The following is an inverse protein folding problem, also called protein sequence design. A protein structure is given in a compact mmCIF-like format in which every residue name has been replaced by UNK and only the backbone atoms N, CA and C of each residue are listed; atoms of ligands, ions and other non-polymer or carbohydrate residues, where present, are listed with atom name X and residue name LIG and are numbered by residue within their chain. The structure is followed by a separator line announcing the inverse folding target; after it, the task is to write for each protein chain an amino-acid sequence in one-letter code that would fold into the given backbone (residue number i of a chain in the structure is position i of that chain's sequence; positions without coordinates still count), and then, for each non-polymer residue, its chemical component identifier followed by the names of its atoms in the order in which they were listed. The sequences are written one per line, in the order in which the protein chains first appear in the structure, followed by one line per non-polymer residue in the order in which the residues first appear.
data_IF_895201704286
#
_entry.id   IF_895201704286
#
_cell.length_a   1.000
_cell.length_b   1.000
_cell.length_c   1.000
_cell.angle_alpha   90.00
_cell.angle_beta   90.00
_cell.angle_gamma   90.00
#
_symmetry.space_group_name_H-M   'P 1'
#
loop_
_entity.id
_entity.type
_entity.pdbx_description
1 polymer ?
#
# COMPACT_ATOMS: atom_id res chain seq x y z
N UNK A 1 27.49 11.18 -39.81
CA UNK A 1 26.96 9.93 -39.19
C UNK A 1 25.89 10.09 -38.23
N UNK A 2 25.02 9.52 -38.71
CA UNK A 2 23.61 9.91 -38.26
C UNK A 2 23.15 8.44 -37.62
N UNK A 3 22.82 9.16 -36.50
CA UNK A 3 22.35 8.25 -35.44
C UNK A 3 20.88 7.58 -35.88
N UNK A 4 20.65 6.24 -35.33
CA UNK A 4 19.84 4.97 -36.00
C UNK A 4 18.40 5.75 -35.39
N UNK A 5 17.59 5.45 -35.95
CA UNK A 5 15.75 5.68 -35.68
C UNK A 5 15.56 5.07 -34.30
N UNK A 6 16.32 4.00 -34.05
CA UNK A 6 15.80 3.27 -32.47
C UNK A 6 16.20 3.73 -31.16
N UNK A 7 17.07 4.80 -31.32
CA UNK A 7 18.37 4.96 -29.97
C UNK A 7 17.04 6.57 -29.96
N UNK A 8 17.00 7.10 -30.55
CA UNK A 8 15.89 8.11 -30.34
C UNK A 8 14.42 7.83 -29.32
N UNK A 9 14.39 6.57 -30.14
CA UNK A 9 12.63 6.51 -29.18
C UNK A 9 13.38 5.75 -27.80
N UNK A 10 14.38 5.68 -27.57
CA UNK A 10 14.94 4.80 -26.00
C UNK A 10 15.14 5.85 -25.37
N UNK A 11 15.82 7.15 -25.77
CA UNK A 11 16.14 8.72 -24.73
C UNK A 11 14.48 8.84 -24.93
N UNK A 12 13.70 9.26 -25.63
CA UNK A 12 12.23 9.90 -25.25
C UNK A 12 11.63 9.44 -23.97
N UNK A 13 11.76 7.97 -23.57
CA UNK A 13 10.70 7.35 -22.75
C UNK A 13 11.66 8.13 -21.33
N UNK A 14 12.43 8.74 -21.05
CA UNK A 14 12.76 9.23 -19.88
C UNK A 14 12.00 10.90 -19.60
N UNK A 15 11.20 10.52 -18.84
CA UNK A 15 10.15 11.87 -18.70
C UNK A 15 8.58 11.54 -17.46
N UNK A 16 7.97 10.38 -17.89
CA UNK A 16 6.72 10.13 -17.63
C UNK A 16 7.10 8.37 -16.55
N UNK A 17 7.39 8.69 -15.26
CA UNK A 17 7.34 7.91 -14.50
C UNK A 17 5.43 7.20 -14.15
N UNK A 18 5.01 6.16 -14.33
CA UNK A 18 4.33 5.49 -14.03
C UNK A 18 3.50 5.25 -13.04
N UNK A 19 2.48 5.27 -12.63
CA UNK A 19 2.00 5.36 -11.18
C UNK A 19 0.84 4.35 -10.79
N UNK A 20 0.37 3.32 -11.39
CA UNK A 20 -0.26 2.48 -11.42
C UNK A 20 0.57 0.86 -12.16
N UNK A 21 1.07 0.78 -10.89
CA UNK A 21 2.08 -0.34 -10.66
C UNK A 21 1.77 -1.71 -10.44
N UNK A 22 2.35 -2.90 -10.82
CA UNK A 22 2.17 -3.85 -10.87
C UNK A 22 2.58 -4.45 -9.42
N UNK A 23 2.30 -5.79 -8.75
CA UNK A 23 2.70 -6.00 -7.45
C UNK A 23 4.07 -6.62 -7.95
N UNK A 24 5.32 -6.04 -6.61
CA UNK A 24 6.48 -6.24 -6.40
C UNK A 24 6.12 -7.95 -6.73
N UNK A 25 7.13 -8.64 -7.37
CA UNK A 25 7.07 -10.61 -7.34
C UNK A 25 7.35 -10.91 -6.29
N UNK A 26 8.04 -10.18 -5.42
CA UNK A 26 8.42 -10.74 -3.94
C UNK A 26 7.36 -10.26 -2.58
N UNK A 27 6.59 -9.65 -3.25
CA UNK A 27 5.57 -10.15 -2.25
C UNK A 27 4.34 -10.48 -2.01
N UNK A 28 4.15 -11.46 -3.91
CA UNK A 28 3.45 -12.49 -4.07
C UNK A 28 3.45 -13.69 -3.62
N UNK A 29 3.99 -14.07 -3.11
CA UNK A 29 4.96 -14.98 -1.81
C UNK A 29 5.06 -15.96 -2.44
N UNK A 30 4.87 -17.28 -2.14
CA UNK A 30 4.60 -18.81 -2.65
C UNK A 30 3.34 -19.31 -3.34
N UNK A 31 2.93 -17.88 -3.80
CA UNK A 31 1.28 -18.46 -5.18
C UNK A 31 -0.05 -17.96 -4.18
N UNK A 32 0.04 -17.05 -3.08
CA UNK A 32 -1.72 -16.54 -2.73
C UNK A 32 -1.16 -15.13 -2.74
N UNK A 33 -2.10 -15.04 -4.18
CA UNK A 33 -1.68 -13.99 -4.79
C UNK A 33 -3.00 -12.86 -3.85
N UNK A 34 -4.16 -13.18 -3.23
CA UNK A 34 -5.69 -13.15 -2.72
C UNK A 34 -5.33 -12.05 -1.65
N UNK A 35 -4.27 -11.42 -1.33
CA UNK A 35 -3.98 -10.15 -0.51
C UNK A 35 -4.07 -8.97 -1.99
N UNK A 36 -3.88 -9.15 -2.83
CA UNK A 36 -4.01 -8.19 -3.85
C UNK A 36 -5.15 -7.94 -4.86
N UNK A 37 -5.32 -9.15 -5.15
CA UNK A 37 -6.52 -9.57 -6.10
C UNK A 37 -7.89 -9.30 -5.41
N UNK A 38 -8.83 -8.33 -6.56
CA UNK A 38 -9.92 -7.51 -6.04
C UNK A 38 -10.73 -8.55 -5.71
N UNK A 39 -11.98 -8.83 -4.98
CA UNK A 39 -12.72 -9.80 -4.42
C UNK A 39 -14.35 -9.30 -5.21
N UNK A 40 -14.84 -8.12 -4.73
CA UNK A 40 -16.07 -8.03 -5.93
C UNK A 40 -16.01 -6.95 -6.95
N UNK A 41 -14.91 -6.45 -6.88
CA UNK A 41 -15.07 -4.96 -8.16
C UNK A 41 -13.92 -5.44 -8.98
N UNK A 42 -13.34 -5.33 -10.29
CA UNK A 42 -12.67 -4.82 -10.98
C UNK A 42 -12.70 -3.48 -10.86
N UNK A 43 -12.00 -2.80 -10.83
CA UNK A 43 -11.73 -1.16 -11.41
C UNK A 43 -10.45 -0.89 -12.28
N UNK A 44 -10.19 -0.95 -13.28
CA UNK A 44 -9.11 -0.28 -14.28
C UNK A 44 -9.22 -1.91 -14.58
N UNK A 45 -7.25 -1.85 -15.87
CA UNK A 45 -7.21 -2.26 -16.86
C UNK A 45 -7.04 -4.66 -15.91
N UNK A 46 -5.97 -4.26 -15.42
CA UNK A 46 -5.30 -5.25 -14.92
C UNK A 46 -6.27 -6.85 -14.60
N UNK A 47 -7.47 -6.44 -14.25
CA UNK A 47 -8.65 -7.39 -13.61
C UNK A 47 -9.66 -7.29 -14.14
N UNK A 48 -10.45 -6.44 -15.46
CA UNK A 48 -11.13 -6.20 -16.14
C UNK A 48 -11.86 -7.41 -16.69
N UNK A 49 -11.03 -8.71 -16.87
CA UNK A 49 -11.16 -9.72 -17.72
C UNK A 49 -11.48 -10.84 -16.63
N UNK A 50 -11.30 -10.67 -15.35
CA UNK A 50 -11.91 -11.48 -14.30
C UNK A 50 -12.92 -12.45 -14.06
N UNK A 51 -13.62 -13.27 -14.83
CA UNK A 51 -15.26 -14.02 -14.46
C UNK A 51 -15.46 -14.25 -12.99
N UNK A 52 -14.88 -13.78 -12.52
CA UNK A 52 -15.58 -14.09 -10.67
C UNK A 52 -16.18 -12.16 -10.42
N UNK A 53 -15.54 -11.48 -11.16
CA UNK A 53 -16.12 -10.46 -10.65
C UNK A 53 -17.48 -9.09 -11.46
N UNK A 54 -17.90 -10.58 -12.71
CA UNK A 54 -18.94 -10.02 -13.54
C UNK A 54 -20.35 -9.53 -12.91
N UNK A 55 -20.45 -9.98 -11.85
CA UNK A 55 -21.55 -9.58 -11.16
C UNK A 55 -21.91 -8.47 -10.64
N UNK A 56 -20.69 -7.30 -10.43
CA UNK A 56 -20.23 -6.35 -10.34
C UNK A 56 -20.72 -5.37 -11.53
N UNK A 57 -20.54 -5.67 -12.75
CA UNK A 57 -20.16 -5.00 -14.06
C UNK A 57 -21.70 -4.77 -14.32
N UNK A 58 -22.92 -5.71 -13.87
CA UNK A 58 -24.33 -5.23 -13.76
C UNK A 58 -24.57 -4.30 -13.30
N UNK A 59 -23.84 -3.89 -12.40
CA UNK A 59 -24.26 -2.70 -11.20
C UNK A 59 -23.62 -1.50 -11.87
N UNK A 60 -22.21 -1.59 -12.23
CA UNK A 60 -21.42 -0.42 -12.97
C UNK A 60 -22.65 -0.04 -13.80
N UNK A 61 -23.22 -1.16 -14.92
CA UNK A 61 -24.00 -0.53 -15.87
C UNK A 61 -25.09 0.11 -15.87
N UNK A 62 -25.54 -0.76 -14.70
CA UNK A 62 -26.74 0.17 -13.80
C UNK A 62 -26.66 1.98 -13.56
N UNK A 63 -25.25 1.99 -12.43
CA UNK A 63 -25.04 3.22 -11.81
C UNK A 63 -25.10 4.48 -13.64
N UNK A 64 -24.22 3.88 -14.20
CA UNK A 64 -24.02 4.79 -15.86
C UNK A 64 -25.61 4.67 -16.10
N UNK A 65 -26.14 4.33 -16.48
CA UNK A 65 -27.47 4.04 -16.76
C UNK A 65 -28.68 5.22 -15.91
N UNK A 66 -28.60 4.80 -14.24
CA UNK A 66 -28.51 6.24 -13.52
C UNK A 66 -27.80 7.31 -13.90
N UNK A 67 -27.23 7.41 -13.99
CA UNK A 67 -26.33 8.82 -14.12
C UNK A 67 -26.67 9.48 -15.67
N UNK A 68 -26.89 8.47 -16.92
CA UNK A 68 -26.73 9.15 -17.67
C UNK A 68 -28.58 9.96 -17.59
N UNK A 69 -29.97 9.27 -17.35
CA UNK A 69 -30.90 9.99 -16.75
C UNK A 69 -31.41 11.15 -16.07
N UNK A 70 -30.60 10.52 -14.98
CA UNK A 70 -29.90 11.80 -13.67
C UNK A 70 -29.84 12.98 -14.83
N UNK A 71 -28.57 13.47 -15.28
CA UNK A 71 -27.81 14.14 -15.71
C UNK A 71 -28.66 15.02 -17.28
N UNK A 72 -29.04 13.59 -17.59
CA UNK A 72 -29.83 14.16 -19.12
C UNK A 72 -28.81 14.27 -20.56
N UNK A 73 -27.45 13.34 -19.98
CA UNK A 73 -26.22 13.44 -20.79
C UNK A 73 -26.15 12.41 -21.63
N UNK A 74 -25.24 12.56 -22.55
CA UNK A 74 -25.15 11.23 -23.67
C UNK A 74 -23.98 10.53 -23.07
N UNK A 75 -23.72 9.46 -23.47
CA UNK A 75 -22.81 8.56 -23.36
C UNK A 75 -21.36 8.87 -23.76
N UNK A 76 -21.59 9.76 -25.12
CA UNK A 76 -20.24 10.20 -26.09
C UNK A 76 -19.98 11.62 -25.42
N UNK A 77 -20.54 12.69 -24.46
CA UNK A 77 -19.68 13.42 -23.94
C UNK A 77 -18.55 12.79 -22.41
N UNK A 78 -18.82 11.69 -22.60
CA UNK A 78 -17.80 11.13 -21.24
C UNK A 78 -16.64 10.86 -22.25
N UNK A 79 -17.04 9.93 -23.13
CA UNK A 79 -15.72 9.67 -24.24
C UNK A 79 -14.81 10.64 -24.57
N UNK A 80 -15.74 11.88 -25.54
CA UNK A 80 -15.15 12.93 -25.24
C UNK A 80 -14.13 13.64 -24.46
N UNK A 81 -14.52 13.88 -23.39
CA UNK A 81 -13.73 14.50 -22.42
C UNK A 81 -12.49 13.23 -22.12
N UNK A 82 -12.49 12.17 -21.91
CA UNK A 82 -11.27 11.57 -22.02
C UNK A 82 -10.56 10.98 -23.09
N UNK A 83 -11.07 11.25 -24.73
CA UNK A 83 -10.37 10.99 -25.51
C UNK A 83 -8.78 11.47 -25.90
N UNK A 84 -9.04 12.31 -25.41
CA UNK A 84 -7.31 13.03 -25.29
C UNK A 84 -6.58 12.97 -24.99
N UNK A 85 -6.95 12.23 -23.84
CA UNK A 85 -6.54 11.94 -22.12
C UNK A 85 -5.74 9.95 -22.56
N UNK A 86 -6.19 9.54 -23.11
CA UNK A 86 -6.04 7.92 -23.10
C UNK A 86 -5.20 7.82 -23.41
N UNK A 87 -3.83 8.21 -24.20
CA UNK A 87 -2.65 7.45 -23.89
C UNK A 87 -1.86 7.83 -23.14
N UNK A 88 -2.07 9.47 -22.42
CA UNK A 88 -1.48 9.83 -20.43
C UNK A 88 -1.89 8.76 -19.51
N UNK A 89 -3.06 8.72 -19.69
CA UNK A 89 -3.94 7.29 -19.20
C UNK A 89 -3.57 5.73 -19.10
N UNK A 90 -3.04 5.42 -20.02
CA UNK A 90 -2.45 4.58 -20.54
C UNK A 90 -0.97 4.41 -20.29
N UNK A 91 0.01 5.43 -20.36
CA UNK A 91 1.15 5.76 -19.86
C UNK A 91 1.42 5.93 -18.11
N UNK A 92 0.16 5.66 -16.87
CA UNK A 92 0.43 5.76 -15.82
C UNK A 92 0.27 3.97 -15.77
N UNK A 93 -0.37 3.08 -16.46
CA UNK A 93 0.13 1.63 -16.37
C UNK A 93 1.41 0.81 -16.63
N UNK A 94 2.09 0.31 -15.99
CA UNK A 94 2.96 -0.73 -15.92
C UNK A 94 2.34 -2.02 -16.78
N UNK A 95 2.88 -1.85 -17.83
CA UNK A 95 2.85 -2.99 -18.52
C UNK A 95 1.57 -3.11 -19.19
N UNK A 96 1.18 -1.92 -20.00
CA UNK A 96 -0.40 -1.85 -20.42
C UNK A 96 0.00 -1.39 -21.83
N UNK A 97 0.45 -2.22 -22.75
CA UNK A 97 0.48 -2.27 -24.39
C UNK A 97 -0.58 -1.69 -25.06
N UNK A 98 -0.90 -1.28 -26.11
CA UNK A 98 -2.49 -1.13 -26.95
C UNK A 98 -2.66 -2.58 -27.73
N UNK A 99 -2.13 -3.49 -27.82
CA UNK A 99 -1.71 -4.21 -28.40
C UNK A 99 -2.56 -5.57 -27.07
N UNK A 100 -2.08 -5.58 -26.43
CA UNK A 100 -3.07 -6.34 -24.67
C UNK A 100 -4.57 -5.63 -24.54
N UNK A 101 -4.52 -4.47 -25.01
CA UNK A 101 -6.00 -4.17 -24.40
C UNK A 101 -6.23 -2.40 -24.95
N UNK A 102 -7.32 -2.69 -26.44
CA UNK A 102 -7.47 -1.92 -27.58
C UNK A 102 -7.97 -0.45 -27.22
N UNK A 103 -7.37 1.17 -27.57
CA UNK A 103 -8.02 2.08 -27.06
C UNK A 103 -9.80 1.96 -27.04
N UNK A 104 -10.60 1.77 -27.79
CA UNK A 104 -11.56 1.35 -27.28
C UNK A 104 -12.37 0.96 -26.22
N UNK A 105 -12.04 -0.17 -26.17
CA UNK A 105 -12.43 -0.88 -25.05
C UNK A 105 -11.66 -0.56 -23.78
N UNK A 106 -10.35 0.00 -24.01
CA UNK A 106 -9.71 0.52 -22.60
C UNK A 106 -10.41 1.87 -22.29
N UNK A 107 -10.79 2.89 -22.96
CA UNK A 107 -11.63 3.99 -22.36
C UNK A 107 -13.30 3.91 -22.68
N UNK A 108 -14.00 2.60 -22.93
CA UNK A 108 -15.24 2.05 -22.31
C UNK A 108 -15.21 1.62 -20.85
N UNK A 109 -13.68 1.40 -20.41
CA UNK A 109 -13.67 0.50 -19.22
C UNK A 109 -13.48 1.90 -18.45
N UNK A 110 -12.19 2.83 -19.18
CA UNK A 110 -12.16 4.30 -17.73
C UNK A 110 -13.45 4.71 -17.41
N UNK A 111 -14.50 5.09 -18.80
CA UNK A 111 -15.82 5.85 -18.36
C UNK A 111 -16.50 5.15 -17.48
N UNK A 112 -16.79 3.89 -17.87
CA UNK A 112 -17.66 2.78 -16.76
C UNK A 112 -16.95 2.65 -15.41
N UNK A 113 -15.90 2.25 -14.92
CA UNK A 113 -15.16 2.34 -13.45
C UNK A 113 -15.39 3.74 -13.28
N UNK A 114 -14.85 4.53 -13.85
CA UNK A 114 -14.69 6.06 -13.18
C UNK A 114 -16.10 6.53 -12.56
N UNK A 115 -17.06 6.49 -14.02
CA UNK A 115 -18.68 6.78 -13.55
C UNK A 115 -19.18 5.69 -11.78
N UNK A 116 -18.65 4.54 -11.87
CA UNK A 116 -18.73 3.90 -11.15
C UNK A 116 -18.42 4.24 -9.72
N UNK A 117 -17.26 4.41 -10.21
CA UNK A 117 -16.06 5.29 -8.55
C UNK A 117 -16.24 6.17 -8.12
N UNK A 118 -16.90 7.41 -8.87
CA UNK A 118 -17.93 8.97 -8.57
C UNK A 118 -19.22 8.33 -7.98
N UNK A 119 -19.77 7.71 -8.71
CA UNK A 119 -21.36 7.64 -8.35
C UNK A 119 -21.46 6.88 -6.59
N UNK A 120 -20.53 6.02 -6.47
CA UNK A 120 -20.29 5.25 -5.35
C UNK A 120 -20.00 5.93 -4.37
N UNK A 121 -18.61 6.61 -4.39
CA UNK A 121 -17.87 7.80 -3.58
C UNK A 121 -19.01 8.96 -3.19
N UNK A 122 -19.42 9.73 -4.39
CA UNK A 122 -20.46 10.45 -3.88
C UNK A 122 -21.46 10.31 -2.76
N UNK A 123 -22.53 8.67 -3.44
CA UNK A 123 -23.35 7.93 -2.87
C UNK A 123 -23.01 7.20 -1.35
N UNK A 124 -22.24 7.43 -1.07
CA UNK A 124 -21.26 7.28 0.35
C UNK A 124 -20.69 8.72 1.46
N UNK A 125 -20.71 9.61 1.08
CA UNK A 125 -20.08 10.61 1.22
C UNK A 125 -20.41 10.89 2.51
N UNK A 126 -22.17 11.01 2.53
CA UNK A 126 -23.02 10.72 3.64
C UNK A 126 -23.99 9.87 3.75
N UNK A 127 -24.22 8.93 4.55
CA UNK A 127 -25.27 8.14 4.72
C UNK A 127 -26.49 8.32 4.11
N UNK A 128 -27.09 8.98 4.01
CA UNK A 128 -27.81 9.26 3.12
C UNK A 128 -28.15 9.84 1.30
N UNK A 129 -26.47 10.18 0.79
CA UNK A 129 -26.57 10.69 -0.28
C UNK A 129 -27.12 9.95 -1.50
N UNK A 130 -26.67 8.62 -0.96
CA UNK A 130 -27.52 7.69 -2.72
C UNK A 130 -28.86 8.10 -2.73
N UNK A 131 -29.81 8.47 -1.56
CA UNK A 131 -31.07 8.56 -1.86
C UNK A 131 -31.30 10.08 -2.51
N UNK A 132 -30.26 10.77 -2.38
CA UNK A 132 -30.63 12.19 -3.53
C UNK A 132 -29.79 11.98 -4.50
N UNK A 133 -28.95 11.00 -4.98
CA UNK A 133 -28.86 10.38 -6.54
C UNK A 133 -29.92 9.28 -6.79
N UNK A 134 -30.90 9.63 -6.36
CA UNK A 134 -31.86 8.77 -6.51
C UNK A 134 -32.04 7.50 -6.41
N UNK A 135 -31.61 6.50 -5.48
CA UNK A 135 -31.64 4.82 -5.22
C UNK A 135 -32.04 4.88 -3.86
N UNK A 136 -32.47 3.85 -4.07
CA UNK A 136 -33.81 3.21 -2.97
C UNK A 136 -33.30 2.78 -1.63
N UNK A 137 -34.03 3.78 -0.76
CA UNK A 137 -32.97 2.60 0.83
C UNK A 137 -32.72 1.33 1.05
N UNK A 138 -32.99 0.47 -0.38
CA UNK A 138 -32.96 -1.08 -0.02
C UNK A 138 -31.93 -1.56 -1.25
N UNK A 139 -31.12 -0.58 -1.98
CA UNK A 139 -30.33 -0.25 -2.86
C UNK A 139 -28.65 -1.85 -2.25
N UNK A 140 -28.98 -2.94 -3.42
CA UNK A 140 -28.11 -3.62 -3.11
C UNK A 140 -26.28 -3.43 -3.14
N UNK A 141 -26.37 -1.69 -3.57
CA UNK A 141 -24.65 -1.54 -3.08
C UNK A 141 -24.95 -0.86 -1.92
N UNK A 142 -25.47 0.75 -1.99
CA UNK A 142 -25.60 1.49 -0.78
C UNK A 142 -25.90 0.91 0.64
N UNK A 143 -27.30 -0.09 0.42
CA UNK A 143 -27.93 -0.34 1.86
C UNK A 143 -27.48 -1.47 2.71
N UNK A 144 -26.16 -2.12 2.42
CA UNK A 144 -25.09 -3.14 2.74
C UNK A 144 -24.44 -2.51 3.10
N UNK A 145 -23.86 -2.97 3.65
CA UNK A 145 -22.54 -2.16 5.12
C UNK A 145 -21.48 -2.94 4.20
N UNK A 146 -21.22 -4.85 4.45
CA UNK A 146 -20.38 -5.29 3.64
C UNK A 146 -20.33 -4.59 2.01
N UNK A 147 -21.03 -4.71 1.41
CA UNK A 147 -20.89 -4.19 0.38
C UNK A 147 -20.16 -2.68 0.17
N UNK A 148 -20.97 -2.10 0.48
CA UNK A 148 -19.57 -0.61 0.58
C UNK A 148 -18.17 -0.98 1.31
N UNK A 149 -17.81 -1.62 2.18
CA UNK A 149 -16.99 -1.96 2.84
C UNK A 149 -15.83 -2.78 1.85
N UNK A 150 -16.50 -3.79 0.86
CA UNK A 150 -16.10 -4.32 0.56
C UNK A 150 -15.32 -4.03 -0.85
N UNK A 151 -16.30 -2.86 -1.40
CA UNK A 151 -16.13 -1.94 -2.61
C UNK A 151 -14.53 -0.93 -2.98
N UNK A 152 -14.78 -0.56 -0.82
CA UNK A 152 -13.35 0.07 -0.59
C UNK A 152 -12.12 -0.36 -0.32
N UNK A 153 -12.32 -1.17 0.18
CA UNK A 153 -11.23 -2.40 -0.15
C UNK A 153 -10.43 -2.66 -1.38
N UNK A 154 -11.69 -2.73 -2.37
CA UNK A 154 -10.95 -3.51 -3.71
C UNK A 154 -10.54 -2.15 -4.75
N UNK A 155 -11.23 -0.85 -4.21
CA UNK A 155 -10.90 0.64 -4.58
C UNK A 155 -9.22 1.10 -4.13
N UNK A 156 -8.41 0.16 -3.25
CA UNK A 156 -7.27 0.47 -2.35
C UNK A 156 -6.37 -0.76 -2.61
N UNK A 157 -6.66 -1.73 -3.92
CA UNK A 157 -5.62 -2.77 -4.46
C UNK A 157 -4.91 -2.18 -5.41
N UNK A 158 -3.48 -2.45 -5.21
CA UNK A 158 -2.43 -1.63 -6.33
C UNK A 158 -2.67 -2.11 -7.46
N UNK A 159 -3.19 -3.28 -8.29
CA UNK A 159 -3.10 -3.64 -9.31
C UNK A 159 -5.08 -3.41 -9.59
N UNK A 160 -5.82 -2.30 -9.25
CA UNK A 160 -7.28 -2.01 -9.33
C UNK A 160 -7.79 -0.69 -8.77
N UNK A 161 -6.51 0.54 -9.38
CA UNK A 161 -7.00 1.85 -9.80
C UNK A 161 -7.09 2.26 -11.32
N UNK A 162 -7.50 3.47 -11.05
CA UNK A 162 -7.64 4.93 -12.57
C UNK A 162 -7.35 5.61 -11.80
N UNK A 163 -6.38 6.23 -13.03
CA UNK A 163 -5.63 8.21 -12.58
C UNK A 163 -6.70 8.78 -12.31
N UNK A 164 -6.55 9.93 -11.07
CA UNK A 164 -7.36 10.59 -10.59
C UNK A 164 -7.54 11.53 -11.38
N UNK A 165 -7.17 11.69 -12.73
CA UNK A 165 -7.54 13.26 -13.43
C UNK A 165 -8.23 12.73 -14.22
N UNK A 166 -8.61 11.28 -14.52
CA UNK A 166 -9.41 10.76 -15.27
C UNK A 166 -10.87 10.39 -14.52
N UNK A 167 -10.52 10.46 -13.65
CA UNK A 167 -11.89 10.72 -12.47
C UNK A 167 -12.53 12.55 -12.65
N UNK A 168 -11.49 13.24 -12.09
CA UNK A 168 -11.38 14.62 -12.20
C UNK A 168 -12.74 15.13 -13.71
N UNK A 169 -11.96 14.66 -14.89
CA UNK A 169 -12.99 14.88 -16.09
C UNK A 169 -14.14 14.26 -16.12
N UNK A 170 -14.55 12.49 -15.88
CA UNK A 170 -15.93 12.25 -15.59
C UNK A 170 -16.25 13.06 -14.13
N UNK A 171 -15.84 13.84 -13.31
CA UNK A 171 -16.52 14.35 -12.38
C UNK A 171 -17.24 15.25 -13.03
N UNK A 172 -16.24 16.43 -13.76
CA UNK A 172 -16.91 17.81 -14.32
C UNK A 172 -17.95 17.12 -15.37
N UNK A 173 -17.80 16.39 -15.86
CA UNK A 173 -18.92 15.91 -16.90
C UNK A 173 -19.74 15.62 -15.69
N UNK A 174 -20.03 14.72 -15.16
CA UNK A 174 -21.52 14.27 -14.48
C UNK A 174 -21.91 15.41 -13.71
N UNK A 175 -21.16 16.04 -12.88
CA UNK A 175 -21.99 17.41 -11.99
C UNK A 175 -21.71 18.35 -12.34
N UNK A 176 -21.08 18.83 -13.23
CA UNK A 176 -20.76 20.02 -14.17
C UNK A 176 -19.93 21.15 -13.19
N UNK A 177 -19.31 20.41 -11.76
CA UNK A 177 -17.76 21.15 -11.01
C UNK A 177 -16.77 20.87 -11.60
N UNK A 178 -15.92 22.37 -12.08
CA UNK A 178 -14.80 22.36 -12.37
C UNK A 178 -13.72 22.16 -11.29
N UNK A 179 -13.92 22.37 -9.78
CA UNK A 179 -12.85 21.90 -9.05
C UNK A 179 -11.83 20.61 -9.02
N UNK A 180 -10.66 20.41 -9.06
CA UNK A 180 -9.99 19.40 -8.85
C UNK A 180 -9.83 18.94 -7.45
N UNK A 181 -10.15 19.79 -6.41
CA UNK A 181 -10.40 18.90 -5.30
C UNK A 181 -11.17 17.64 -4.96
N UNK A 182 -12.08 18.53 -5.97
CA UNK A 182 -13.97 17.56 -5.13
C UNK A 182 -13.45 16.07 -4.91
N UNK A 183 -12.86 15.12 -5.98
CA UNK A 183 -12.43 14.13 -5.95
C UNK A 183 -11.49 13.30 -4.84
N UNK A 184 -10.75 14.71 -4.70
CA UNK A 184 -9.36 14.59 -3.64
C UNK A 184 -10.12 14.57 -2.17
N UNK A 185 -11.34 15.50 -2.25
CA UNK A 185 -11.99 15.38 -1.08
C UNK A 185 -12.84 14.12 -0.75
N UNK A 186 -13.65 13.81 -1.97
CA UNK A 186 -14.56 12.41 -1.67
C UNK A 186 -13.53 11.28 -0.91
N UNK A 187 -12.20 11.18 -2.05
CA UNK A 187 -11.45 9.83 -1.49
C UNK A 187 -11.05 9.95 -0.16
N UNK A 188 -10.49 11.07 0.55
CA UNK A 188 -10.20 11.52 1.60
C UNK A 188 -11.01 11.52 2.78
N UNK A 189 -12.47 11.91 2.41
CA UNK A 189 -13.45 11.60 3.66
C UNK A 189 -13.80 9.87 3.55
N UNK A 190 -13.62 9.10 2.31
CA UNK A 190 -13.70 8.02 2.41
C UNK A 190 -12.81 6.82 2.97
N UNK A 191 -11.51 7.31 2.59
CA UNK A 191 -10.42 6.31 3.12
C UNK A 191 -9.21 7.36 4.08
N UNK A 192 -10.32 7.24 5.35
CA UNK A 192 -10.13 7.74 6.45
C UNK A 192 -8.89 7.27 7.25
N UNK A 193 -8.09 7.65 7.89
CA UNK A 193 -6.92 7.06 8.86
C UNK A 193 -8.18 6.30 10.25
N UNK A 194 -9.47 6.54 10.57
CA UNK A 194 -9.92 5.57 11.40
C UNK A 194 -10.40 3.96 11.35
N UNK A 195 -9.91 4.15 9.88
CA UNK A 195 -9.69 2.64 9.55
C UNK A 195 -8.71 1.68 10.01
N UNK A 196 -7.83 2.29 10.52
CA UNK A 196 -6.42 1.62 11.03
C UNK A 196 -6.40 2.10 12.26
N UNK A 197 -6.67 3.64 12.96
CA UNK A 197 -6.11 3.43 14.23
C UNK A 197 -7.61 3.10 15.10
N UNK A 198 -8.73 2.93 14.03
CA UNK A 198 -9.79 2.08 15.00
C UNK A 198 -10.85 3.11 16.32
N UNK A 199 -10.04 4.34 16.30
CA UNK A 199 -11.32 5.63 16.94
C UNK A 199 -10.91 7.00 15.75
N UNK A 200 -11.85 7.95 16.63
CA UNK A 200 -12.12 9.46 16.03
C UNK A 200 -11.22 9.78 17.03
N UNK A 201 -10.53 11.05 17.21
CA UNK A 201 -9.50 11.76 17.78
C UNK A 201 -10.71 12.44 18.82
N UNK A 202 -10.85 12.54 19.76
CA UNK A 202 -11.65 13.50 20.54
C UNK A 202 -10.86 14.69 20.92
N UNK A 203 -10.72 15.89 20.32
CA UNK A 203 -10.53 17.00 20.74
C UNK A 203 -10.22 17.71 22.21
N UNK A 204 -9.72 18.47 22.83
CA UNK A 204 -8.96 18.45 24.15
C UNK A 204 -10.75 19.43 24.40
N UNK A 205 -11.64 19.86 23.90
CA UNK A 205 -12.89 20.81 23.71
C UNK A 205 -14.09 19.20 23.79
N UNK A 206 -14.05 18.05 23.16
CA UNK A 206 -14.75 17.05 23.33
C UNK A 206 -15.50 17.23 22.53
N UNK A 207 -15.06 17.91 21.46
CA UNK A 207 -15.75 17.68 20.17
C UNK A 207 -15.17 16.18 18.71
N UNK A 208 -15.64 15.53 18.80
CA UNK A 208 -15.47 14.84 18.00
C UNK A 208 -14.78 15.45 16.97
N UNK A 209 -13.16 15.24 16.54
CA UNK A 209 -12.53 15.38 15.03
C UNK A 209 -12.92 14.45 14.50
N UNK A 210 -14.56 14.82 13.85
CA UNK A 210 -14.53 14.27 12.42
C UNK A 210 -13.85 14.47 11.57
N UNK A 211 -12.37 13.85 11.04
CA UNK A 211 -11.25 14.34 10.08
C UNK A 211 -12.13 14.61 8.43
N UNK A 212 -12.94 15.39 8.78
CA UNK A 212 -13.82 16.13 7.88
C UNK A 212 -12.58 16.94 6.68
N UNK A 213 -12.31 16.38 5.74
CA UNK A 213 -11.82 17.74 4.91
C UNK A 213 -11.74 18.81 5.05
N UNK A 214 -13.10 19.73 5.53
CA UNK A 214 -13.17 20.27 5.70
C UNK A 214 -12.79 20.92 6.79
N UNK A 215 -12.05 20.49 7.68
CA UNK A 215 -11.13 20.68 8.93
C UNK A 215 -9.53 21.00 9.14
N UNK A 216 -9.17 19.75 7.94
CA UNK A 216 -7.69 19.81 7.32
C UNK A 216 -7.58 21.05 6.54
N UNK A 217 -6.10 22.13 7.22
CA UNK A 217 -5.94 22.62 5.75
C UNK A 217 -5.23 22.09 4.51
N UNK A 218 -6.17 21.61 3.87
CA UNK A 218 -6.10 21.20 2.64
C UNK A 218 -5.22 21.43 1.69
N UNK A 219 -4.08 23.48 2.21
CA UNK A 219 -3.29 23.85 1.94
C UNK A 219 -1.77 23.50 1.76
N UNK A 220 -1.27 22.30 0.85
CA UNK A 220 -0.29 22.15 0.77
C UNK A 220 -0.11 20.51 0.61
N UNK A 221 -0.99 19.83 -0.18
CA UNK A 221 -0.84 18.31 -0.06
C UNK A 221 -0.54 18.63 -1.28
N UNK A 222 0.36 17.44 -1.80
CA UNK A 222 0.20 17.01 -3.61
C UNK A 222 -1.14 16.35 -3.57
N UNK A 223 -1.49 16.72 -5.26
CA UNK A 223 -2.99 15.85 -5.26
C UNK A 223 -1.97 14.47 -5.34
N UNK A 224 -3.04 13.33 -5.02
CA UNK A 224 -3.18 11.98 -5.47
C UNK A 224 -3.36 11.48 -6.88
N UNK A 225 -2.24 10.75 -7.17
CA UNK A 225 -2.60 9.77 -8.75
C UNK A 225 -3.55 8.57 -8.61
N UNK A 226 -3.94 8.59 -7.14
CA UNK A 226 -5.12 6.84 -7.43
C UNK A 226 -5.44 7.21 -5.52
N UNK A 227 -6.77 6.24 -5.95
CA UNK A 227 -7.35 6.05 -4.20
C UNK A 227 -6.20 5.23 -3.53
N UNK A 228 -5.36 4.48 -3.42
CA UNK A 228 -4.44 3.76 -2.99
C UNK A 228 -3.37 5.04 -2.47
N UNK A 229 -3.07 5.98 -3.70
CA UNK A 229 -2.16 7.28 -3.07
C UNK A 229 -2.52 8.12 -2.15
N UNK A 230 -4.12 8.00 -2.57
CA UNK A 230 -5.19 9.28 -1.89
C UNK A 230 -4.58 9.05 -0.09
N UNK A 231 -5.44 7.17 0.31
CA UNK A 231 -5.08 6.76 1.41
C UNK A 231 -4.09 6.82 1.93
N UNK A 232 -2.92 6.40 1.53
CA UNK A 232 -1.55 6.75 1.74
C UNK A 232 -1.42 7.73 2.33
N UNK A 233 -1.34 8.76 1.37
CA UNK A 233 -1.46 10.15 1.59
C UNK A 233 -2.26 10.45 2.75
N UNK A 234 -3.59 10.06 3.22
CA UNK A 234 -4.57 10.75 4.40
C UNK A 234 -3.86 9.93 5.31
N UNK A 235 -3.51 8.81 5.59
CA UNK A 235 -2.45 8.01 6.93
C UNK A 235 -1.60 9.40 6.95
N UNK A 236 -0.24 9.36 5.98
CA UNK A 236 0.86 9.81 6.34
C UNK A 236 0.61 11.73 6.74
N UNK A 237 -0.73 12.10 6.93
CA UNK A 237 -0.68 13.86 7.02
C UNK A 237 0.01 14.16 8.22
N UNK A 238 0.63 15.36 7.77
CA UNK A 238 1.26 16.28 8.90
C UNK A 238 2.76 15.61 9.37
N UNK A 239 3.42 14.54 8.60
CA UNK A 239 4.42 14.33 8.71
C UNK A 239 5.27 16.37 8.42
N UNK A 240 5.41 16.49 9.15
CA UNK A 240 6.15 17.71 9.32
C UNK A 240 7.77 17.74 10.08
N UNK A 241 7.62 16.58 10.60
CA UNK A 241 9.31 16.20 11.39
C UNK A 241 9.75 15.06 10.40
N UNK A 242 10.78 15.47 10.19
CA UNK A 242 11.63 14.10 9.30
C UNK A 242 12.59 13.67 10.44
N UNK A 243 12.35 13.15 11.17
CA UNK A 243 12.79 12.01 12.40
C UNK A 243 12.45 10.15 10.99
N UNK A 244 12.96 9.52 10.95
CA UNK A 244 13.38 8.46 10.89
C UNK A 244 13.19 7.87 11.97
N UNK A 245 11.37 8.17 12.62
CA UNK A 245 11.24 7.58 13.98
C UNK A 245 11.61 5.81 14.02
N UNK A 246 11.15 4.92 13.39
CA UNK A 246 11.79 3.89 13.55
C UNK A 246 13.29 3.59 13.75
N UNK A 247 14.30 4.02 13.22
CA UNK A 247 15.89 4.14 13.05
C UNK A 247 16.08 4.27 14.46
N UNK A 248 15.53 5.66 15.08
CA UNK A 248 15.93 6.22 16.13
C UNK A 248 15.58 5.17 17.31
N UNK A 249 14.31 4.54 17.17
CA UNK A 249 14.00 3.50 18.07
C UNK A 249 14.06 2.34 18.26
N UNK A 250 15.32 2.00 16.91
CA UNK A 250 16.20 0.55 16.65
C UNK A 250 17.26 0.70 17.52
N UNK A 251 17.92 1.83 17.35
CA UNK A 251 18.99 2.48 17.77
C UNK A 251 19.02 2.58 19.47
N UNK A 252 18.18 3.20 20.02
CA UNK A 252 17.45 3.23 21.12
C UNK A 252 17.13 1.80 22.17
N UNK A 253 16.26 0.83 21.48
CA UNK A 253 15.28 -0.24 21.91
C UNK A 253 17.05 -1.21 22.05
N UNK A 254 17.86 -1.38 21.01
CA UNK A 254 18.90 -2.24 21.24
C UNK A 254 20.05 -1.72 22.45
N UNK A 255 20.15 -0.93 22.52
CA UNK A 255 20.86 -0.41 23.59
C UNK A 255 20.54 -0.55 24.67
N UNK A 256 18.63 -0.11 25.10
CA UNK A 256 18.32 -0.37 26.47
C UNK A 256 18.31 -1.98 26.77
N UNK A 257 18.17 -2.34 26.04
CA UNK A 257 18.38 -4.22 25.86
C UNK A 257 19.82 -4.91 26.45
N UNK A 258 20.71 -4.39 25.45
CA UNK A 258 21.91 -4.58 25.99
C UNK A 258 22.56 -3.85 27.55
N UNK A 259 22.20 -2.54 27.68
CA UNK A 259 22.07 -2.42 29.17
C UNK A 259 21.44 -2.94 30.23
N UNK A 260 20.88 -4.11 30.06
CA UNK A 260 19.74 -4.71 30.65
C UNK A 260 20.45 -5.92 30.93
N UNK A 261 21.38 -6.85 29.88
CA UNK A 261 22.17 -8.14 30.40
C UNK A 261 23.16 -7.26 30.82
N UNK A 262 23.96 -6.30 30.80
CA UNK A 262 25.19 -5.99 30.85
C UNK A 262 24.45 -5.69 32.84
N UNK A 263 23.57 -5.32 33.14
CA UNK A 263 22.79 -5.59 34.89
C UNK A 263 22.78 -6.37 35.23
N UNK A 264 22.29 -7.80 34.73
CA UNK A 264 21.68 -8.93 35.02
C UNK A 264 22.84 -9.99 35.25
N UNK A 265 24.08 -9.54 34.91
CA UNK A 265 25.56 -10.26 35.01
C UNK A 265 26.19 -11.23 33.85
N UNK A 266 24.90 -11.27 32.53
CA UNK A 266 25.33 -12.52 31.54
C UNK A 266 26.68 -11.59 30.62
N UNK A 267 27.84 -12.05 31.34
CA UNK A 267 28.70 -11.27 30.45
C UNK A 267 29.19 -12.53 30.05
N UNK A 268 29.33 -12.58 29.05
CA UNK A 268 30.47 -13.59 27.53
C UNK A 268 30.32 -15.00 27.49
N UNK A 269 29.11 -15.24 27.13
CA UNK A 269 29.38 -16.69 26.03
C UNK A 269 28.31 -16.16 24.76
N UNK A 270 28.84 -16.84 23.67
CA UNK A 270 28.20 -16.11 22.06
C UNK A 270 28.61 -14.80 22.06
N UNK A 271 30.10 -14.53 21.35
CA UNK A 271 30.79 -13.79 21.01
C UNK A 271 32.09 -14.10 20.11
N UNK A 272 31.43 -15.18 18.73
CA UNK A 272 32.15 -15.13 17.50
C UNK A 272 31.96 -14.72 17.00
N UNK A 273 32.33 -13.42 16.43
CA UNK A 273 31.95 -13.47 14.90
C UNK A 273 33.02 -14.39 14.00
N UNK A 274 31.99 -14.30 12.67
CA UNK A 274 32.86 -14.35 11.62
C UNK A 274 34.23 -14.78 11.21
N UNK A 275 34.90 -15.46 11.14
CA UNK A 275 36.64 -14.84 10.66
C UNK A 275 36.80 -15.53 8.98
N UNK A 276 36.82 -14.15 8.60
CA UNK A 276 37.22 -14.32 6.72
C UNK A 276 38.75 -15.79 6.49
N UNK A 277 38.07 -16.47 6.10
CA UNK A 277 39.65 -17.42 5.90
C UNK A 277 41.15 -17.05 5.62
N UNK A 278 41.94 -16.93 6.70
CA UNK A 278 43.05 -16.69 6.38
C UNK A 278 43.85 -17.96 5.49
N UNK A 279 44.73 -17.26 4.41
CA UNK A 279 45.78 -18.18 3.45
C UNK A 279 46.80 -18.52 4.50
N UNK A 280 46.81 -20.03 4.27
CA UNK A 280 48.06 -20.54 5.04
C UNK A 280 48.94 -21.09 3.88
N UNK A 281 49.64 -20.57 3.00
CA UNK A 281 50.60 -21.48 2.68
C UNK A 281 51.38 -22.44 3.34
N UNK A 282 51.57 -23.39 2.82
CA UNK A 282 52.95 -24.27 3.08
C UNK A 282 52.91 -25.32 2.11
N UNK A 283 54.45 -24.90 1.36
CA UNK A 283 54.67 -25.57 0.18
C UNK A 283 55.37 -27.45 0.42
N UNK A 284 56.02 -27.40 -0.14
CA UNK A 284 56.37 -29.20 -0.58
C UNK A 284 55.71 -30.63 0.06
N UNK A 285 55.58 -31.15 -1.06
CA UNK A 285 56.24 -31.93 -2.49
C UNK A 285 55.62 -33.18 -2.53
N UNK A 286 55.68 -33.94 -3.66
CA UNK A 286 56.53 -33.85 -5.06
C UNK A 286 55.93 -34.82 -6.00
N UNK A 287 56.46 -34.19 -7.34
CA UNK A 287 56.25 -35.19 -9.01
C UNK A 287 55.20 -36.19 -9.00
N UNK A 288 54.40 -35.68 -10.74
CA UNK A 288 55.09 -36.93 -11.57
C UNK A 288 53.58 -36.25 -12.60
N UNK A 289 54.00 -35.49 -13.78
CA UNK A 289 53.93 -36.75 -15.21
C UNK A 289 53.33 -37.50 -15.64
N UNK A 290 52.27 -37.40 -17.34
CA UNK A 290 52.61 -36.60 -17.76
C UNK A 290 51.37 -36.80 -19.22
N UNK A 291 51.49 -36.46 -20.38
CA UNK A 291 50.51 -36.46 -21.34
C UNK A 291 49.33 -36.23 -22.17
N UNK A 292 48.95 -35.20 -22.34
CA UNK A 292 48.52 -35.36 -23.92
C UNK A 292 47.15 -35.38 -24.07
N UNK A 293 46.31 -34.44 -24.76
CA UNK A 293 45.77 -34.44 -25.88
C UNK A 293 44.97 -35.41 -26.73
N UNK A 294 43.79 -34.85 -26.78
CA UNK A 294 42.41 -34.66 -27.83
C UNK A 294 41.22 -33.89 -27.46
N UNK A 295 40.68 -32.84 -28.65
CA UNK A 295 40.23 -33.13 -29.56
C UNK A 295 38.84 -33.37 -29.43
N UNK A 296 37.87 -32.09 -29.64
CA UNK A 296 36.85 -31.62 -30.72
C UNK A 296 35.75 -32.96 -30.07
N UNK A 297 34.58 -31.95 -30.24
CA UNK A 297 32.76 -32.64 -30.26
C UNK A 297 32.15 -31.14 -29.93
N UNK A 298 31.47 -30.78 -31.33
CA UNK A 298 30.43 -29.42 -30.93
C UNK A 298 29.21 -30.16 -30.73
N UNK A 299 28.26 -29.28 -30.92
CA UNK A 299 26.59 -29.69 -30.46
C UNK A 299 26.29 -30.19 -29.22
N UNK A 300 25.76 -29.59 -28.68
CA UNK A 300 24.42 -29.32 -28.50
C UNK A 300 24.26 -27.77 -26.97
N UNK A 301 24.16 -26.86 -27.80
CA UNK A 301 23.97 -25.74 -26.62
C UNK A 301 21.92 -25.69 -26.54
N UNK A 302 21.34 -26.07 -25.12
CA UNK A 302 20.08 -25.45 -24.98
C UNK A 302 20.63 -24.37 -24.80
N UNK A 303 19.14 -23.53 -24.91
CA UNK A 303 19.45 -21.97 -24.89
C UNK A 303 19.45 -21.99 -23.33
N UNK A 304 20.62 -21.07 -23.20
CA UNK A 304 20.43 -20.70 -21.63
C UNK A 304 19.46 -19.84 -20.90
N UNK A 305 18.85 -20.98 -20.51
CA UNK A 305 18.48 -19.75 -18.73
C UNK A 305 19.17 -18.82 -18.26
N UNK A 306 19.12 -17.45 -18.98
CA UNK A 306 19.36 -16.53 -18.15
C UNK A 306 19.35 -16.78 -16.47
N UNK A 307 20.33 -16.65 -15.50
CA UNK A 307 20.07 -16.63 -14.46
C UNK A 307 19.55 -15.26 -13.60
N UNK A 308 18.18 -15.66 -13.24
CA UNK A 308 17.34 -15.03 -12.43
C UNK A 308 17.88 -14.99 -11.18
N UNK A 309 18.94 -14.09 -10.83
CA UNK A 309 19.58 -13.96 -9.82
C UNK A 309 20.31 -12.54 -9.24
N UNK A 310 20.97 -11.84 -10.22
CA UNK A 310 21.18 -10.33 -10.14
C UNK A 310 20.40 -9.51 -10.49
N UNK A 311 18.92 -9.34 -10.13
CA UNK A 311 18.53 -7.99 -9.67
C UNK A 311 18.58 -7.69 -8.05
N UNK A 312 19.29 -6.29 -7.66
CA UNK A 312 19.37 -6.49 -6.54
C UNK A 312 18.72 -6.29 -5.68
N UNK A 313 17.88 -7.26 -4.91
CA UNK A 313 16.95 -7.76 -4.05
C UNK A 313 17.47 -6.31 -2.42
N UNK A 314 16.65 -5.25 -2.44
CA UNK A 314 16.76 -4.57 -1.61
C UNK A 314 17.23 -4.77 -0.50
N UNK A 315 18.51 -4.69 0.10
CA UNK A 315 19.06 -5.30 1.34
C UNK A 315 18.46 -4.09 2.18
N UNK A 316 17.56 -3.73 2.86
CA UNK A 316 17.06 -3.20 3.82
C UNK A 316 18.04 -3.63 4.99
N UNK A 317 19.16 -2.87 5.68
CA UNK A 317 20.58 -3.29 6.27
C UNK A 317 19.94 -4.20 7.50
N UNK A 318 18.98 -5.02 7.62
CA UNK A 318 18.06 -6.47 8.69
C UNK A 318 19.40 -6.48 9.70
N UNK A 319 20.86 -6.83 9.28
CA UNK A 319 21.66 -7.25 10.12
C UNK A 319 22.64 -6.27 10.91
N UNK A 320 22.45 -5.27 11.16
CA UNK A 320 22.66 -4.36 12.20
C UNK A 320 21.55 -3.46 13.35
N UNK A 321 20.28 -3.94 12.79
CA UNK A 321 18.97 -3.52 14.04
C UNK A 321 18.09 -4.57 14.08
N UNK A 322 18.27 -5.80 14.70
CA UNK A 322 17.23 -6.12 14.95
C UNK A 322 16.79 -5.77 16.27
N UNK A 323 15.54 -5.25 16.60
CA UNK A 323 14.59 -5.31 17.42
C UNK A 323 14.39 -6.85 18.07
N UNK A 324 13.75 -6.98 19.85
CA UNK A 324 13.40 -7.94 19.97
C UNK A 324 12.17 -8.15 20.80
N UNK A 325 11.25 -8.95 20.98
CA UNK A 325 10.04 -9.14 20.36
C UNK A 325 9.57 -8.67 21.78
N UNK A 326 8.73 -8.10 21.95
CA UNK A 326 7.16 -7.69 23.06
C UNK A 326 8.07 -8.28 24.02
N UNK A 327 8.03 -9.46 24.71
CA UNK A 327 8.54 -10.00 25.74
C UNK A 327 9.61 -9.84 25.61
N UNK A 328 10.46 -10.23 25.65
CA UNK A 328 12.27 -10.05 25.58
C UNK A 328 12.22 -8.56 25.61
N UNK A 329 11.99 -7.33 25.28
CA UNK A 329 11.66 -6.17 25.72
C UNK A 329 11.35 -6.01 26.81
N UNK A 330 10.15 -6.51 27.53
CA UNK A 330 9.73 -6.31 28.63
C UNK A 330 10.36 -6.87 29.97
N UNK A 331 10.61 -8.61 29.50
CA UNK A 331 11.79 -8.85 29.93
C UNK A 331 13.25 -7.69 30.49
N UNK A 332 13.81 -7.35 29.57
CA UNK A 332 14.70 -6.27 29.66
C UNK A 332 14.56 -5.13 30.71
N UNK A 333 12.90 -5.18 30.92
CA UNK A 333 12.61 -3.86 31.58
C UNK A 333 12.04 -2.87 30.88
N UNK A 334 11.63 -2.67 29.54
CA UNK A 334 11.02 -1.78 28.93
C UNK A 334 9.42 -1.78 29.25
N UNK A 335 9.14 -0.86 29.17
CA UNK A 335 7.20 -0.50 29.69
C UNK A 335 6.62 -0.39 28.79
N UNK A 336 5.81 -1.38 28.48
CA UNK A 336 4.57 -0.67 26.83
C UNK A 336 3.35 0.20 26.85
N UNK A 337 2.89 0.83 26.66
CA UNK A 337 2.14 1.63 27.01
C UNK A 337 1.55 2.24 25.66
N UNK A 338 -0.02 2.35 25.15
CA UNK A 338 -0.44 2.80 24.99
C UNK A 338 -0.55 4.66 23.87
N UNK A 339 -0.44 4.84 22.93
CA UNK A 339 -0.12 6.24 22.61
C UNK A 339 -1.53 6.74 21.77
N UNK A 340 -2.37 7.44 22.65
CA UNK A 340 -3.39 8.56 21.85
C UNK A 340 -2.87 9.59 21.43
N UNK A 341 -2.50 9.23 19.59
CA UNK A 341 -2.35 9.57 18.51
C UNK A 341 -3.28 9.25 17.59
N UNK A 342 -3.27 10.07 15.96
CA UNK A 342 -4.26 9.98 15.17
C UNK A 342 -2.55 9.17 13.88
N UNK A 343 -1.26 8.84 14.47
CA UNK A 343 -0.36 8.83 13.39
C UNK A 343 -0.23 7.16 14.17
N UNK A 344 -0.34 6.14 13.20
CA UNK A 344 -0.29 4.86 13.48
C UNK A 344 1.40 4.28 13.66
N UNK A 345 2.25 5.24 12.56
CA UNK A 345 3.48 5.02 12.87
C UNK A 345 4.02 5.75 14.22
N UNK A 346 3.38 6.22 14.90
CA UNK A 346 4.07 8.14 16.05
C UNK A 346 4.94 6.59 17.10
N UNK A 347 5.71 6.09 17.25
CA UNK A 347 6.45 5.37 17.73
C UNK A 347 7.08 6.16 18.95
N UNK A 348 7.27 6.09 20.09
CA UNK A 348 8.26 6.62 20.83
C UNK A 348 9.12 5.84 21.88
N UNK A 349 10.39 6.05 22.45
CA UNK A 349 10.87 5.19 23.29
C UNK A 349 12.16 6.50 24.44
N UNK A 350 11.14 6.72 25.55
CA UNK A 350 11.62 7.42 26.92
C UNK A 350 13.06 6.13 27.47
N UNK A 351 14.08 6.97 26.91
CA UNK A 351 15.26 6.24 27.51
C UNK A 351 15.84 6.12 28.46
N UNK A 352 15.07 7.50 29.54
CA UNK A 352 14.68 7.82 30.95
C UNK A 352 14.04 7.05 31.58
N UNK A 353 13.04 7.00 31.76
CA UNK A 353 11.71 6.21 31.64
C UNK A 353 11.53 4.60 31.46
N UNK A 354 12.24 4.08 30.30
CA UNK A 354 12.33 2.89 29.69
C UNK A 354 11.05 2.47 28.90
N UNK A 355 10.23 3.81 29.11
CA UNK A 355 8.50 3.81 28.53
C UNK A 355 8.65 3.55 27.30
N UNK A 356 8.38 2.73 26.46
CA UNK A 356 7.83 2.52 24.80
C UNK A 356 6.39 2.61 24.52
N UNK A 357 6.14 4.28 23.94
CA UNK A 357 4.86 4.22 24.10
C UNK A 357 4.33 4.35 22.12
N UNK A 358 3.52 3.33 21.62
CA UNK A 358 3.33 2.24 21.00
C UNK A 358 1.56 3.15 20.28
N UNK A 359 1.48 3.69 19.14
CA UNK A 359 0.16 3.90 18.64
C UNK A 359 -0.93 2.82 18.82
N UNK A 360 -2.17 3.19 18.56
CA UNK A 360 -3.62 2.19 18.80
C UNK A 360 -3.20 1.67 17.16
N UNK A 361 -3.45 0.67 16.88
CA UNK A 361 -3.57 -0.23 15.48
C UNK A 361 -4.83 -0.83 15.47
N UNK A 362 -5.86 -0.72 14.64
CA UNK A 362 -7.09 -1.75 14.95
C UNK A 362 -6.84 -2.90 13.81
N UNK A 363 -7.03 -4.37 14.32
CA UNK A 363 -6.67 -5.46 13.32
C UNK A 363 -7.89 -6.16 13.16
N UNK A 364 -8.38 -5.89 11.86
CA UNK A 364 -9.95 -6.08 11.51
C UNK A 364 -9.09 -7.10 10.16
N UNK A 365 -10.38 -7.84 9.34
CA UNK A 365 -10.18 -9.04 7.98
C UNK A 365 -9.71 -8.60 7.44
N UNK A 366 -9.36 -7.45 6.92
CA UNK A 366 -8.91 -6.53 5.86
C UNK A 366 -8.12 -5.93 5.88
N UNK A 367 -7.07 -5.60 7.58
CA UNK A 367 -5.95 -5.05 7.55
C UNK A 367 -4.25 -5.18 6.48
N UNK A 368 -4.78 -7.08 6.75
CA UNK A 368 -3.18 -7.83 5.93
C UNK A 368 -3.24 -7.52 4.73
N UNK A 369 -4.44 -7.08 3.65
CA UNK A 369 -4.58 -6.96 2.20
C UNK A 369 -4.36 -5.50 2.32
N UNK A 370 -4.78 -4.39 3.21
CA UNK A 370 -4.12 -3.24 2.82
C UNK A 370 -2.85 -3.28 2.90
N UNK A 371 -1.71 -3.29 4.27
CA UNK A 371 -1.10 -3.26 4.72
C UNK A 371 0.54 -4.00 3.29
N UNK A 372 -0.45 -5.12 2.84
CA UNK A 372 0.72 -5.60 2.00
C UNK A 372 0.56 -4.78 0.75
N UNK A 373 -0.90 -3.90 0.14
CA UNK A 373 -0.93 -3.23 -0.88
C UNK A 373 -0.03 -1.81 -0.35
N UNK A 374 0.01 -1.00 0.59
CA UNK A 374 0.65 0.03 0.89
C UNK A 374 2.55 -0.37 1.10
N UNK A 375 2.31 -1.78 1.45
CA UNK A 375 4.09 -2.17 0.94
C UNK A 375 4.41 -1.99 -0.05
N UNK A 376 3.55 -3.13 -1.29
CA UNK A 376 3.85 -2.87 -2.41
C UNK A 376 4.21 -1.50 -3.26
N UNK A 377 3.14 -0.34 -3.04
CA UNK A 377 2.85 0.97 -3.00
C UNK A 377 4.32 1.84 -2.65
N UNK A 378 5.08 1.47 -1.47
CA UNK A 378 6.36 2.32 -1.23
C UNK A 378 7.44 1.32 -2.11
N UNK A 379 6.95 0.02 -1.86
CA UNK A 379 8.50 -0.44 -2.81
C UNK A 379 8.24 -0.05 -4.40
N UNK A 380 7.22 0.37 -4.69
CA UNK A 380 7.01 1.11 -6.26
C UNK A 380 8.13 2.67 -6.13
N UNK A 381 7.56 2.97 -5.26
CA UNK A 381 7.62 5.10 -5.16
C UNK A 381 9.48 4.96 -4.15
N UNK A 382 10.36 4.03 -4.03
CA UNK A 382 11.68 4.39 -3.67
C UNK A 382 11.97 5.32 -3.53
N UNK A 383 12.23 6.34 -4.79
CA UNK A 383 12.78 7.65 -4.80
C UNK A 383 12.18 8.43 -3.93
N UNK A 384 11.28 8.53 -3.25
CA UNK A 384 10.35 9.25 -2.89
C UNK A 384 10.81 8.99 -1.10
N UNK A 385 11.30 9.88 -0.58
CA UNK A 385 11.99 9.76 1.18
C UNK A 385 10.94 8.87 1.94
N UNK A 386 9.55 8.34 1.85
CA UNK A 386 8.65 8.34 2.72
C UNK A 386 8.33 7.03 2.99
N UNK A 387 9.21 5.77 3.05
CA UNK A 387 8.94 4.32 3.45
C UNK A 387 8.77 4.27 4.45
N UNK A 388 7.29 5.14 5.37
CA UNK A 388 6.95 5.03 6.81
C UNK A 388 6.40 3.29 7.00
N UNK A 389 5.39 2.92 6.04
CA UNK A 389 4.76 2.17 6.59
C UNK A 389 5.31 0.77 6.40
N UNK A 390 6.12 0.75 5.60
CA UNK A 390 7.50 -0.50 5.20
C UNK A 390 7.91 -0.10 6.77
N UNK A 391 8.73 0.81 6.82
CA UNK A 391 9.54 1.21 8.44
C UNK A 391 8.87 0.31 9.45
N UNK A 392 7.13 1.00 9.70
CA UNK A 392 6.32 0.36 11.15
C UNK A 392 6.02 -1.13 10.69
N UNK A 393 5.70 -1.73 9.13
CA UNK A 393 5.72 -3.10 9.07
C UNK A 393 6.84 -4.07 9.89
N UNK A 394 7.70 -3.67 9.69
CA UNK A 394 9.36 -3.98 9.87
C UNK A 394 9.51 -3.62 11.60
N UNK A 395 9.01 -2.96 12.07
CA UNK A 395 9.52 -3.02 13.27
C UNK A 395 7.95 -3.48 14.49
N UNK A 396 7.08 -3.74 13.75
CA UNK A 396 5.72 -4.94 14.59
C UNK A 396 6.18 -5.89 13.93
N UNK A 397 6.50 -6.66 13.19
CA UNK A 397 6.92 -8.13 12.67
C UNK A 397 8.41 -8.56 13.88
N UNK A 398 8.97 -7.33 13.98
CA UNK A 398 10.58 -7.90 15.20
C UNK A 398 9.90 -7.82 16.42
N UNK A 399 8.73 -6.83 16.34
CA UNK A 399 8.25 -6.63 18.04
C UNK A 399 7.58 -7.85 18.18
N UNK A 400 6.79 -8.73 16.90
CA UNK A 400 5.41 -9.74 17.61
C UNK A 400 5.84 -11.48 16.90
N UNK A 401 6.70 -12.07 17.53
CA UNK A 401 7.17 -13.25 17.14
C UNK A 401 6.30 -14.20 17.92
N UNK A 402 5.11 -14.02 18.86
CA UNK A 402 4.17 -15.04 19.66
C UNK A 402 2.93 -14.57 20.08
N UNK A 403 2.08 -15.67 20.55
CA UNK A 403 0.72 -14.82 20.87
C UNK A 403 0.77 -14.10 22.29
N UNK A 404 2.31 -14.41 23.14
CA UNK A 404 2.45 -13.77 24.41
C UNK A 404 2.73 -12.28 24.07
N UNK A 405 3.27 -12.14 22.44
CA UNK A 405 3.89 -10.29 22.60
C UNK A 405 2.49 -9.91 21.78
N UNK A 406 1.80 -10.33 21.45
CA UNK A 406 0.12 -9.71 20.93
C UNK A 406 -0.59 -9.55 21.99
N UNK A 407 -0.67 -10.71 22.96
CA UNK A 407 -1.10 -10.39 24.27
C UNK A 407 -0.86 -9.31 25.15
N UNK A 408 0.38 -9.12 25.59
CA UNK A 408 0.95 -8.03 26.06
C UNK A 408 0.29 -6.22 24.99
N UNK A 409 0.76 -6.56 23.81
CA UNK A 409 0.27 -5.76 23.19
C UNK A 409 -0.97 -5.08 23.26
N UNK A 410 -2.33 -6.10 23.04
CA UNK A 410 -3.45 -6.00 23.88
C UNK A 410 -3.82 -5.53 25.55
N UNK A 411 -2.88 -5.90 26.20
CA UNK A 411 -3.14 -5.75 27.31
C UNK A 411 -2.84 -3.88 27.69
N UNK A 412 -2.19 -3.50 26.66
CA UNK A 412 -1.61 -1.85 26.90
C UNK A 412 -2.19 -1.20 26.11
N UNK A 413 -3.02 -1.77 25.58
CA UNK A 413 -4.50 -1.41 24.29
C UNK A 413 -3.61 -0.68 23.24
N UNK A 414 -2.31 -1.46 23.01
CA UNK A 414 -2.00 -0.89 21.24
C UNK A 414 -2.40 -1.61 20.23
N UNK A 415 -2.81 -2.98 20.46
CA UNK A 415 -3.79 -3.55 19.46
C UNK A 415 -4.85 -3.50 20.33
N UNK A 416 -5.83 -3.62 19.13
CA UNK A 416 -7.47 -3.31 18.86
C UNK A 416 -8.01 -4.55 18.20
N UNK A 417 -8.31 -5.71 18.13
CA UNK A 417 -8.97 -6.36 17.49
C UNK A 417 -10.39 -6.12 17.19
N UNK A 418 -11.06 -5.84 16.05
CA UNK A 418 -12.39 -6.04 15.85
C UNK A 418 -13.21 -7.12 15.95
N UNK A 419 -14.00 -7.74 17.34
CA UNK A 419 -15.06 -8.51 17.13
C UNK A 419 -15.91 -7.69 15.95
N UNK A 420 -16.71 -9.04 15.36
CA UNK A 420 -17.95 -8.70 14.34
C UNK A 420 -18.76 -7.29 15.14
N UNK A 421 -18.97 -7.46 16.21
CA UNK A 421 -20.38 -6.73 16.61
C UNK A 421 -19.99 -5.07 16.45
N UNK A 422 -18.71 -4.70 16.12
CA UNK A 422 -18.65 -3.22 16.14
C UNK A 422 -18.75 -2.88 15.04
N UNK A 423 -18.38 -3.77 13.84
CA UNK A 423 -18.89 -2.98 12.49
C UNK A 423 -20.25 -3.37 12.19
N UNK A 424 -21.13 -4.54 12.97
CA UNK A 424 -22.31 -4.37 12.70
C UNK A 424 -23.42 -2.82 13.80
N UNK A 425 -22.54 -1.85 14.05
CA UNK A 425 -23.34 -1.23 15.08
C UNK A 425 -24.45 -1.55 16.10
N UNK A 426 -24.10 -2.75 16.45
CA UNK A 426 -25.18 -3.12 17.43
C UNK A 426 -24.37 -2.72 19.20
N UNK A 427 -23.96 -1.80 19.32
CA UNK A 427 -24.39 -0.89 20.83
C UNK A 427 -25.62 -1.36 21.06
N UNK A 428 -25.79 -1.82 22.39
CA UNK A 428 -26.91 -2.38 22.97
C UNK A 428 -26.99 -1.05 24.48
#
# INVERSE_FOLDING_TARGET
MELEPGEASFEASKGKKHCMYRVPWCLRGRGNDNDFRPQLVSIGPYHSADPRLRDMQFHKDRMLDCILKRTGKDISEFYDAIKDLEHEARACYEDLPETSFPSEDFMKMLVLDGCFMLEFLVGCYERSHYSELGYVKKDPIFSKLYMCYGILMDMILIENQIPLFILNQIYEVQFGDTHNDKVTDLMFEAFNPFWVIGRVPKSENGEKLILSSSKLEVTGRNMPSSCLEAFWQNLMYDCTTPEPLVAAAYGHLDFAWRRSLSRRGVARQHMETPTAPENKENAENEENEENAENEENEENAEPERKRIGDEPMIIIDLEQHVIRSVMALKEAGVIFKHKNTPFFWDVKFDLKSGVLEVPQIMIAEWSKSMFLNFMAFELCHIEEENQKILSYILFMDSLVNSAADVDELRACGAIVSTDHEILLGTSR
#
